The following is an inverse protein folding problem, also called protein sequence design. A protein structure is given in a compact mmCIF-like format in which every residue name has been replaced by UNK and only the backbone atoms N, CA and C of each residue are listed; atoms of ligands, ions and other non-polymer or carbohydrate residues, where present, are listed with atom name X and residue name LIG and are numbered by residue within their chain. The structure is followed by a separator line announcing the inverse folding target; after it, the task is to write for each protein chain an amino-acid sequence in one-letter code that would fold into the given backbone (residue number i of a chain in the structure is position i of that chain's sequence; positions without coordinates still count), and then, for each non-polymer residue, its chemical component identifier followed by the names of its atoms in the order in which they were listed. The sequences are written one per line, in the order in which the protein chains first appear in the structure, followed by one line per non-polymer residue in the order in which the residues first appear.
data_IF_663992400675
#
_entry.id   IF_663992400675
#
_cell.length_a   1.000
_cell.length_b   1.000
_cell.length_c   1.000
_cell.angle_alpha   90.00
_cell.angle_beta   90.00
_cell.angle_gamma   90.00
#
_symmetry.space_group_name_H-M   'P 1'
#
loop_
_entity.id
_entity.type
_entity.pdbx_description
1 polymer ?
#
# COMPACT_ATOMS: atom_id res chain seq x y z
N UNK A 1 -22.07 1.23 -24.45
CA UNK A 1 -20.76 0.18 -23.94
C UNK A 1 -21.10 -0.52 -22.99
N UNK A 2 -20.71 -1.58 -22.26
CA UNK A 2 -19.93 -2.76 -22.04
C UNK A 2 -19.02 -1.90 -20.96
N UNK A 3 -19.52 -2.75 -19.89
CA UNK A 3 -18.13 -2.97 -18.69
C UNK A 3 -17.17 -3.56 -19.07
N UNK A 4 -16.70 -5.11 -20.15
CA UNK A 4 -16.32 -5.21 -20.63
C UNK A 4 -15.76 -4.50 -21.96
N UNK A 5 -16.54 -3.48 -22.66
CA UNK A 5 -15.54 -2.78 -23.59
C UNK A 5 -14.79 -1.87 -22.94
N UNK A 6 -15.52 -1.18 -22.30
CA UNK A 6 -14.96 -0.45 -21.17
C UNK A 6 -13.47 -0.58 -20.69
N UNK A 7 -13.12 -1.67 -19.89
CA UNK A 7 -12.01 -2.84 -19.31
C UNK A 7 -11.12 -2.76 -20.63
N UNK A 8 -11.77 -2.97 -21.71
CA UNK A 8 -10.69 -3.63 -23.16
C UNK A 8 -10.18 -1.96 -23.02
N UNK A 9 -10.61 -1.10 -23.66
CA UNK A 9 -10.21 0.00 -24.18
C UNK A 9 -9.02 0.36 -23.15
N UNK A 10 -9.54 0.80 -21.53
CA UNK A 10 -8.33 0.91 -20.83
C UNK A 10 -7.23 0.16 -21.30
N UNK A 11 -7.45 -1.27 -21.50
CA UNK A 11 -6.22 -2.16 -21.22
C UNK A 11 -5.52 -2.18 -22.44
N UNK A 12 -5.91 -1.73 -23.49
CA UNK A 12 -5.21 -1.28 -24.75
C UNK A 12 -4.79 0.23 -25.34
N UNK A 13 -5.56 1.28 -24.36
CA UNK A 13 -4.69 1.77 -24.11
C UNK A 13 -3.43 2.29 -22.90
N UNK A 14 -3.48 1.64 -22.06
CA UNK A 14 -2.39 1.11 -20.91
C UNK A 14 -0.98 0.29 -22.24
N UNK A 15 -1.69 -0.53 -22.66
CA UNK A 15 -0.45 -1.17 -23.12
C UNK A 15 0.37 -0.70 -24.61
N UNK A 16 -0.68 0.13 -25.61
CA UNK A 16 -0.13 0.75 -26.33
C UNK A 16 0.31 2.23 -25.62
N UNK A 17 0.13 3.19 -24.52
CA UNK A 17 0.89 4.08 -23.87
C UNK A 17 2.51 3.47 -23.57
N UNK A 18 2.50 1.70 -23.39
CA UNK A 18 3.68 1.26 -22.72
C UNK A 18 4.49 0.86 -24.19
N UNK A 19 3.99 0.11 -25.42
CA UNK A 19 4.90 0.69 -26.99
C UNK A 19 5.03 2.00 -26.97
N UNK A 20 4.57 2.84 -27.12
CA UNK A 20 5.44 4.27 -27.10
C UNK A 20 6.42 4.97 -26.46
N UNK A 21 6.37 4.08 -25.06
CA UNK A 21 7.73 4.46 -24.27
C UNK A 21 9.06 3.18 -25.02
N UNK A 22 8.50 1.83 -25.57
CA UNK A 22 9.60 1.49 -25.95
C UNK A 22 9.20 0.14 -24.99
N UNK A 23 8.51 -0.24 -24.57
CA UNK A 23 8.24 -1.16 -23.26
C UNK A 23 7.46 -1.94 -23.66
N UNK A 24 7.61 -3.22 -23.39
CA UNK A 24 6.65 -4.40 -24.22
C UNK A 24 5.92 -5.21 -22.40
N UNK A 25 4.59 -4.91 -22.61
CA UNK A 25 3.94 -5.91 -21.30
C UNK A 25 4.37 -7.56 -21.65
N UNK A 26 4.25 -7.77 -20.47
CA UNK A 26 4.91 -9.37 -19.80
C UNK A 26 3.52 -10.26 -20.88
N UNK A 27 3.56 -11.38 -21.16
CA UNK A 27 2.46 -12.64 -21.05
C UNK A 27 1.83 -12.29 -20.27
N UNK A 28 1.91 -12.83 -18.96
CA UNK A 28 1.55 -13.19 -17.89
C UNK A 28 0.76 -11.83 -17.45
N UNK A 29 1.07 -10.31 -17.86
CA UNK A 29 0.43 -9.55 -17.41
C UNK A 29 -0.66 -8.68 -18.36
N UNK A 30 -0.46 -9.33 -19.39
CA UNK A 30 -1.65 -9.63 -20.59
C UNK A 30 -2.67 -10.98 -19.88
N UNK A 31 -2.11 -11.52 -19.77
CA UNK A 31 -3.01 -12.96 -19.25
C UNK A 31 -3.78 -12.67 -17.75
N UNK A 32 -3.53 -11.83 -17.23
CA UNK A 32 -4.19 -11.13 -16.21
C UNK A 32 -4.92 -9.82 -16.46
N UNK A 33 -4.49 -9.26 -17.76
CA UNK A 33 -5.23 -8.04 -18.20
C UNK A 33 -6.49 -8.83 -18.97
N UNK A 34 -6.67 -9.67 -19.80
CA UNK A 34 -7.97 -10.50 -20.34
C UNK A 34 -8.45 -11.40 -19.07
N UNK A 35 -8.47 -11.65 -17.99
CA UNK A 35 -8.93 -11.79 -16.71
C UNK A 35 -9.54 -10.65 -16.13
N UNK A 36 -9.21 -9.51 -16.22
CA UNK A 36 -9.85 -8.18 -15.64
C UNK A 36 -11.10 -7.91 -17.10
N UNK A 37 -10.45 -8.31 -17.72
CA UNK A 37 -11.64 -7.58 -18.90
C UNK A 37 -12.52 -8.14 -18.92
N UNK A 38 -12.46 -9.73 -19.11
CA UNK A 38 -13.59 -10.72 -18.54
C UNK A 38 -14.79 -10.94 -17.55
N UNK A 39 -14.07 -9.90 -16.56
CA UNK A 39 -14.25 -9.84 -15.50
C UNK A 39 -14.30 -10.90 -13.99
N UNK A 40 -13.16 -11.49 -14.75
CA UNK A 40 -13.10 -12.57 -13.61
C UNK A 40 -12.21 -12.25 -12.46
N UNK A 41 -11.15 -11.19 -12.39
CA UNK A 41 -10.46 -10.13 -11.50
C UNK A 41 -11.13 -8.71 -11.33
N UNK A 42 -11.13 -8.55 -10.57
CA UNK A 42 -11.07 -7.06 -10.19
C UNK A 42 -9.87 -5.84 -10.34
N UNK A 43 -9.70 -4.73 -10.46
CA UNK A 43 -8.47 -3.90 -10.69
C UNK A 43 -7.43 -3.69 -9.61
N UNK A 44 -7.90 -3.97 -8.50
CA UNK A 44 -7.07 -4.08 -7.08
C UNK A 44 -6.62 -5.26 -7.21
N UNK A 45 -7.14 -6.57 -7.37
CA UNK A 45 -6.56 -8.18 -7.68
C UNK A 45 -5.74 -7.85 -8.87
N UNK A 46 -5.85 -6.82 -10.54
CA UNK A 46 -4.49 -7.38 -11.23
C UNK A 46 -3.83 -6.44 -10.65
N UNK A 47 -3.82 -5.12 -9.57
CA UNK A 47 -2.67 -4.76 -9.18
C UNK A 47 -1.77 -5.65 -8.51
N UNK A 48 -2.26 -6.48 -7.59
CA UNK A 48 -1.63 -7.29 -6.34
C UNK A 48 -1.14 -8.34 -6.93
N UNK A 49 -0.99 -8.95 -8.02
CA UNK A 49 -0.85 -10.05 -8.84
C UNK A 49 0.28 -9.12 -9.58
N UNK A 50 0.37 -8.30 -10.22
CA UNK A 50 1.65 -7.56 -11.27
C UNK A 50 2.71 -7.31 -9.51
N UNK A 51 2.38 -6.53 -8.93
CA UNK A 51 3.24 -6.39 -7.47
C UNK A 51 3.48 -7.28 -6.66
N UNK A 52 2.88 -8.48 -6.59
CA UNK A 52 3.60 -9.67 -5.90
C UNK A 52 4.56 -10.38 -6.82
N UNK A 53 4.31 -10.30 -8.30
CA UNK A 53 5.47 -11.00 -9.33
C UNK A 53 6.92 -10.03 -9.24
N UNK A 54 6.44 -9.23 -9.00
CA UNK A 54 8.16 -8.45 -8.67
C UNK A 54 8.42 -7.77 -7.44
N UNK A 55 7.76 -8.44 -6.48
CA UNK A 55 8.08 -8.48 -5.04
C UNK A 55 7.66 -7.13 -4.19
N UNK A 56 6.64 -6.83 -4.88
CA UNK A 56 6.39 -5.41 -4.09
C UNK A 56 4.77 -5.67 -3.56
N UNK A 57 3.99 -6.59 -3.31
CA UNK A 57 3.51 -6.99 -2.45
C UNK A 57 3.66 -6.16 -0.91
N UNK A 58 2.88 -5.44 -0.33
CA UNK A 58 3.08 -5.06 0.81
C UNK A 58 3.36 -6.07 2.08
N UNK A 59 4.70 -6.34 1.92
CA UNK A 59 5.13 -6.83 3.50
C UNK A 59 4.58 -5.16 4.14
N UNK A 60 3.41 -5.75 5.13
CA UNK A 60 3.37 -4.44 6.10
C UNK A 60 4.35 -5.33 7.02
N UNK A 61 5.50 -4.58 7.02
CA UNK A 61 6.31 -4.76 7.62
C UNK A 61 6.13 -4.16 9.54
N UNK A 62 6.47 -5.19 9.87
CA UNK A 62 5.75 -5.09 11.76
C UNK A 62 6.70 -3.63 12.25
N UNK A 63 5.74 -2.70 11.97
CA UNK A 63 6.50 -1.60 13.05
C UNK A 63 6.80 -1.93 14.25
N UNK A 64 8.24 -1.88 14.47
CA UNK A 64 9.11 -1.99 15.39
C UNK A 64 8.11 -1.81 16.59
N UNK A 65 7.67 -2.24 17.82
CA UNK A 65 7.57 -1.85 18.80
C UNK A 65 8.28 -1.25 19.36
N UNK A 66 8.69 -0.12 19.21
CA UNK A 66 9.20 1.20 19.77
C UNK A 66 9.04 1.14 21.31
N UNK A 67 8.77 0.20 22.09
CA UNK A 67 8.38 0.35 23.52
C UNK A 67 8.81 2.07 24.45
N UNK A 68 7.98 2.30 24.41
CA UNK A 68 7.68 3.11 25.34
C UNK A 68 9.28 3.98 26.11
N UNK A 69 9.89 4.42 25.94
CA UNK A 69 10.99 4.71 26.77
C UNK A 69 10.71 5.95 27.88
N UNK A 70 10.54 5.55 28.26
CA UNK A 70 9.87 6.45 29.69
C UNK A 70 10.57 7.84 30.11
N UNK A 71 9.50 8.63 29.69
CA UNK A 71 9.84 9.75 29.79
C UNK A 71 10.66 10.16 31.27
N UNK A 72 11.49 10.92 31.33
CA UNK A 72 12.75 10.92 32.28
C UNK A 72 11.62 12.32 32.97
N UNK A 73 11.43 11.38 34.72
CA UNK A 73 11.10 12.15 35.96
C UNK A 73 11.81 13.22 36.26
N UNK A 74 11.64 14.73 35.58
CA UNK A 74 11.17 15.95 36.50
C UNK A 74 11.49 15.48 37.69
N UNK A 75 12.25 15.59 38.73
CA UNK A 75 12.16 15.58 40.20
C UNK A 75 11.66 16.73 40.65
N UNK A 76 10.43 17.37 41.40
CA UNK A 76 10.09 18.65 41.69
C UNK A 76 10.79 18.65 43.10
N UNK A 77 11.84 19.22 43.17
CA UNK A 77 11.75 19.74 44.38
C UNK A 77 11.64 20.64 44.93
N UNK A 78 11.19 20.30 46.50
CA UNK A 78 11.07 21.27 47.67
C UNK A 78 9.36 22.29 47.35
N UNK A 79 8.33 21.66 48.58
CA UNK A 79 7.61 22.56 49.11
C UNK A 79 7.58 21.48 50.46
N UNK A 80 8.41 22.34 51.52
CA UNK A 80 8.45 21.55 52.69
C UNK A 80 6.94 22.30 54.04
N UNK A 81 6.68 21.02 54.23
CA UNK A 81 5.65 20.99 55.45
C UNK A 81 6.34 21.56 56.51
N UNK A 82 5.54 21.99 57.35
CA UNK A 82 4.86 22.13 58.53
C UNK A 82 5.56 23.06 59.87
N UNK A 83 5.05 23.91 60.85
CA UNK A 83 3.75 22.94 61.72
C UNK A 83 2.88 24.19 61.92
N UNK A 84 1.74 23.59 62.47
CA UNK A 84 1.20 24.71 63.13
C UNK A 84 1.49 23.82 64.62
N UNK A 85 0.88 25.74 65.42
CA UNK A 85 0.49 25.80 66.86
C UNK A 85 -0.37 26.62 66.39
N UNK A 86 -1.41 27.03 67.38
CA UNK A 86 -2.07 26.31 68.62
C UNK A 86 -3.44 26.69 68.55
#
# INVERSE_FOLDING_TARGET
MTITETRASHVEAAVHSAEIEGLTVSDETLADADRYVAGQIDSTELVDRVRARYGLSRLRRPVPDTGHVGSPEFHRRGQRRHPRSR
#
